data_IF_957950165221
#
_entry.id   IF_957950165221
#
_cell.length_a   1.000
_cell.length_b   1.000
_cell.length_c   1.000
_cell.angle_alpha   90.00
_cell.angle_beta   90.00
_cell.angle_gamma   90.00
#
_symmetry.space_group_name_H-M   'P 1'
#
loop_
_entity.id
_entity.type
_entity.pdbx_description
1 polymer ?
#
# COMPACT_ATOMS: atom_id res chain seq x y z
N UNK A 1 -9.65 -24.35 13.50
CA UNK A 1 -10.72 -24.89 12.33
C UNK A 1 -10.30 -23.52 11.50
N UNK A 2 -10.18 -23.68 10.51
CA UNK A 2 -9.56 -22.64 9.01
C UNK A 2 -10.34 -21.71 8.95
N UNK A 3 -10.70 -20.94 9.47
CA UNK A 3 -11.88 -19.95 9.26
C UNK A 3 -11.32 -19.72 7.04
N UNK A 4 -12.16 -19.83 6.09
CA UNK A 4 -11.94 -19.76 4.56
C UNK A 4 -12.20 -17.90 4.98
N UNK A 5 -10.55 -17.24 4.65
CA UNK A 5 -10.25 -15.99 3.93
C UNK A 5 -10.90 -16.39 2.86
N UNK A 6 -11.10 -14.86 2.44
CA UNK A 6 -11.60 -14.63 0.87
C UNK A 6 -10.28 -13.79 0.54
N UNK A 7 -9.45 -14.56 -0.43
CA UNK A 7 -8.64 -13.57 -1.08
C UNK A 7 -8.99 -12.56 -2.48
N UNK A 8 -8.29 -11.53 -1.87
CA UNK A 8 -8.33 -10.40 -3.42
C UNK A 8 -6.79 -10.34 -3.59
N UNK A 9 -6.75 -10.60 -4.90
CA UNK A 9 -5.27 -10.98 -5.56
C UNK A 9 -5.15 -9.11 -6.17
N UNK A 10 -3.68 -9.09 -6.22
CA UNK A 10 -3.52 -7.85 -6.25
C UNK A 10 -3.36 -7.61 -8.36
N UNK A 11 -4.14 -8.26 -8.86
CA UNK A 11 -4.73 -7.71 -9.92
C UNK A 11 -5.85 -7.33 -10.01
N UNK A 12 -6.21 -6.96 -9.10
CA UNK A 12 -7.70 -5.71 -8.63
C UNK A 12 -7.10 -4.40 -8.20
N UNK A 13 -6.77 -3.98 -8.54
CA UNK A 13 -6.17 -2.87 -8.18
C UNK A 13 -6.61 -1.03 -9.10
N UNK A 14 -6.23 -0.07 -8.10
CA UNK A 14 -6.73 1.27 -8.53
C UNK A 14 -5.58 2.15 -7.64
N UNK A 15 -5.61 3.49 -8.43
CA UNK A 15 -4.74 4.53 -8.09
C UNK A 15 -5.14 5.40 -7.26
N UNK A 16 -6.73 5.52 -7.11
CA UNK A 16 -7.11 6.34 -6.49
C UNK A 16 -8.81 5.69 -5.55
N UNK A 17 -8.72 6.41 -4.56
CA UNK A 17 -10.39 5.73 -4.16
C UNK A 17 -11.42 6.57 -4.71
N UNK A 18 -11.92 6.01 -5.07
CA UNK A 18 -13.25 6.50 -6.00
C UNK A 18 -14.51 5.52 -5.83
N UNK A 19 -15.16 6.48 -5.61
CA UNK A 19 -16.95 5.68 -5.28
C UNK A 19 -16.99 4.88 -6.70
N UNK A 20 -17.30 5.42 -7.71
CA UNK A 20 -16.88 4.87 -9.05
C UNK A 20 -16.10 3.56 -9.44
N UNK A 21 -15.31 3.41 -8.94
CA UNK A 21 -14.88 2.02 -9.02
C UNK A 21 -15.66 1.27 -8.87
N UNK A 22 -15.41 -0.34 -9.75
CA UNK A 22 -16.28 -1.40 -9.80
C UNK A 22 -15.76 -2.31 -8.62
N UNK A 23 -16.16 -2.71 -7.82
CA UNK A 23 -16.27 -3.04 -6.49
C UNK A 23 -15.32 -4.92 -6.88
N UNK A 24 -14.30 -5.22 -6.58
CA UNK A 24 -13.88 -6.53 -6.45
C UNK A 24 -14.51 -7.44 -5.98
N UNK A 25 -14.73 -7.41 -4.71
CA UNK A 25 -15.68 -7.72 -3.85
C UNK A 25 -16.90 -7.66 -3.04
N UNK A 26 -18.36 -7.67 -2.93
CA UNK A 26 -18.82 -7.45 -1.57
C UNK A 26 -19.06 -8.16 -0.65
N UNK A 27 -19.17 -8.06 0.57
CA UNK A 27 -18.96 -8.83 2.04
C UNK A 27 -19.92 -8.77 3.07
N UNK A 28 -20.46 -9.21 3.88
CA UNK A 28 -20.78 -8.77 4.97
C UNK A 28 -19.73 -8.23 6.18
N UNK A 29 -20.52 -7.44 6.80
CA UNK A 29 -19.58 -7.06 8.42
C UNK A 29 -19.00 -8.50 9.03
N UNK A 30 -17.51 -8.33 9.47
CA UNK A 30 -17.12 -9.15 10.44
C UNK A 30 -16.20 -9.88 9.30
N UNK A 31 -16.21 -10.16 8.00
CA UNK A 31 -15.70 -10.73 7.42
C UNK A 31 -14.29 -10.71 7.44
N UNK A 32 -13.70 -12.10 7.00
CA UNK A 32 -12.54 -11.82 6.94
C UNK A 32 -10.97 -12.26 5.56
N UNK A 33 -10.52 -10.96 5.27
CA UNK A 33 -10.30 -10.55 3.87
C UNK A 33 -8.59 -11.27 4.32
N UNK A 34 -7.97 -11.51 2.97
CA UNK A 34 -6.77 -11.15 2.59
C UNK A 34 -6.05 -10.47 1.52
N UNK A 35 -5.83 -9.69 1.07
CA UNK A 35 -5.49 -8.53 0.11
C UNK A 35 -3.94 -9.29 -0.28
N UNK A 36 -3.42 -9.78 -1.85
CA UNK A 36 -2.05 -9.44 -2.11
C UNK A 36 -2.20 -8.25 -2.51
N UNK A 37 -0.95 -7.56 -1.99
CA UNK A 37 -0.88 -6.32 -2.80
C UNK A 37 0.53 -6.12 -3.68
N UNK A 38 0.77 -4.67 -4.90
CA UNK A 38 1.66 -4.79 -5.41
C UNK A 38 2.68 -3.79 -4.18
N UNK A 39 3.89 -3.39 -4.93
CA UNK A 39 4.84 -2.69 -3.66
C UNK A 39 4.14 -1.29 -4.46
N UNK A 40 4.59 -0.30 -3.95
CA UNK A 40 4.41 1.59 -4.12
C UNK A 40 4.63 2.09 -5.90
N UNK A 41 4.81 0.73 -6.69
CA UNK A 41 5.26 1.49 -7.69
C UNK A 41 4.63 0.00 -8.70
N UNK A 42 3.69 -0.95 -8.14
CA UNK A 42 3.27 -1.69 -9.07
C UNK A 42 4.31 -2.92 -9.66
N UNK A 43 5.46 -2.93 -8.95
CA UNK A 43 6.52 -3.73 -8.92
C UNK A 43 7.41 -3.54 -10.52
N UNK A 44 7.16 -1.87 -11.17
CA UNK A 44 8.32 -1.72 -11.65
C UNK A 44 9.62 -1.35 -11.34
N UNK A 45 10.21 -1.90 -10.19
CA UNK A 45 11.27 -1.58 -9.81
C UNK A 45 12.15 -2.96 -9.00
N UNK A 46 12.72 -3.37 -9.33
CA UNK A 46 13.15 -4.59 -9.64
C UNK A 46 14.88 -5.19 -9.47
N UNK A 47 15.77 -4.12 -9.48
CA UNK A 47 16.64 -3.82 -9.20
C UNK A 47 17.27 -2.17 -8.82
N UNK A 48 19.12 -1.68 -8.33
CA UNK A 48 18.61 -0.45 -8.34
C UNK A 48 19.09 0.03 -8.79
N UNK A 49 19.02 -0.17 -10.58
CA UNK A 49 19.12 0.86 -11.92
C UNK A 49 17.77 0.95 -12.34
N UNK A 50 17.04 0.50 -11.70
CA UNK A 50 15.22 1.15 -12.23
C UNK A 50 15.07 2.23 -10.95
N UNK A 51 14.86 3.79 -11.35
CA UNK A 51 14.71 4.56 -10.65
C UNK A 51 13.46 5.29 -10.26
N UNK A 52 12.86 6.09 -9.89
CA UNK A 52 12.04 6.78 -9.49
C UNK A 52 12.04 8.36 -10.39
N UNK A 53 12.47 8.15 -11.07
CA UNK A 53 12.94 9.53 -12.00
C UNK A 53 11.86 9.84 -12.85
N UNK A 54 10.78 9.50 -13.68
CA UNK A 54 9.38 9.55 -13.77
C UNK A 54 8.55 9.10 -12.91
N UNK A 55 7.13 9.93 -13.54
CA UNK A 55 5.70 9.37 -13.26
C UNK A 55 5.60 7.40 -13.08
N UNK A 56 4.77 7.41 -12.31
CA UNK A 56 4.43 5.69 -12.82
C UNK A 56 3.34 5.89 -13.61
N UNK A 57 3.10 4.79 -14.68
CA UNK A 57 2.80 5.13 -15.90
C UNK A 57 0.74 5.35 -16.12
N UNK A 58 0.78 4.81 -14.62
CA UNK A 58 -0.72 4.47 -14.49
C UNK A 58 -1.17 5.12 -13.25
N UNK A 59 -0.17 5.85 -12.25
CA UNK A 59 -0.99 6.06 -11.09
C UNK A 59 0.52 5.45 -10.13
N UNK A 60 0.50 6.61 -9.12
CA UNK A 60 1.25 5.74 -7.73
C UNK A 60 0.75 5.65 -6.48
N UNK A 61 1.43 4.60 -5.75
CA UNK A 61 0.57 3.76 -4.67
C UNK A 61 -0.51 2.84 -5.03
N UNK A 62 -0.43 1.85 -5.47
CA UNK A 62 -2.03 0.73 -6.01
C UNK A 62 -2.47 0.08 -4.58
N UNK A 63 -3.74 0.50 -4.76
CA UNK A 63 -4.41 -0.02 -3.78
C UNK A 63 -5.11 -1.55 -4.18
N UNK A 64 -5.31 -2.50 -3.45
CA UNK A 64 -6.07 -3.85 -3.36
C UNK A 64 -7.46 -3.27 -3.23
N UNK A 65 -8.55 -3.68 -4.45
CA UNK A 65 -10.08 -3.79 -3.60
C UNK A 65 -10.48 -2.64 -5.18
N UNK A 66 -11.79 -2.47 -4.73
CA UNK A 66 -12.08 -1.72 -3.55
C UNK A 66 -13.16 -3.26 -3.10
N UNK A 67 -13.32 -2.95 -2.01
CA UNK A 67 -14.24 -3.82 -1.10
C UNK A 67 -15.64 -3.13 -0.80
N UNK A 68 -16.70 -3.81 -1.22
CA UNK A 68 -18.12 -3.10 -0.47
C UNK A 68 -18.45 -4.07 0.60
N UNK A 69 -18.86 -3.27 1.74
CA UNK A 69 -18.93 -3.79 3.01
C UNK A 69 -20.79 -3.60 2.76
N UNK A 70 -21.43 -5.05 2.51
CA UNK A 70 -23.04 -4.98 2.68
C UNK A 70 -23.77 -4.08 3.79
N UNK A 71 -24.66 -2.94 3.76
CA UNK A 71 -25.41 -2.68 4.51
C UNK A 71 -24.53 -1.26 5.47
N UNK A 72 -23.50 -1.23 4.35
CA UNK A 72 -22.45 0.32 5.04
C UNK A 72 -22.97 1.69 4.47
N UNK A 73 -22.92 2.50 5.07
CA UNK A 73 -23.88 3.74 4.97
C UNK A 73 -23.17 4.97 4.91
N UNK A 74 -23.23 6.27 4.46
CA UNK A 74 -22.66 6.96 4.89
C UNK A 74 -23.05 7.39 5.76
N UNK A 75 -21.62 7.77 6.69
CA UNK A 75 -22.35 8.06 8.28
C UNK A 75 -21.43 7.65 9.43
N UNK A 76 -21.29 6.04 8.76
CA UNK A 76 -21.07 4.88 9.54
C UNK A 76 -19.62 5.09 9.62
N UNK A 77 -19.08 3.72 10.47
CA UNK A 77 -17.74 3.92 10.96
C UNK A 77 -17.26 2.67 10.41
N UNK A 78 -16.28 2.26 9.72
CA UNK A 78 -15.42 1.14 8.96
C UNK A 78 -14.14 1.01 10.03
N UNK A 79 -14.41 -0.34 11.22
CA UNK A 79 -13.39 -0.93 11.83
C UNK A 79 -12.95 -2.08 11.00
N UNK A 80 -11.23 -1.48 10.79
CA UNK A 80 -10.40 -2.75 10.08
C UNK A 80 -9.10 -2.95 11.38
N UNK A 81 -9.30 -4.35 11.44
CA UNK A 81 -8.65 -4.82 12.30
C UNK A 81 -7.19 -5.97 11.53
N UNK A 82 -6.40 -5.21 11.10
CA UNK A 82 -4.60 -5.49 10.75
C UNK A 82 -4.48 -6.99 11.41
N UNK A 83 -5.34 -7.99 10.82
CA UNK A 83 -4.57 -9.23 11.68
C UNK A 83 -3.22 -10.29 11.37
N UNK A 84 -2.95 -9.84 10.33
CA UNK A 84 -1.19 -10.66 9.77
C UNK A 84 -0.72 -9.64 8.55
N UNK A 85 0.25 -9.46 8.97
CA UNK A 85 1.27 -8.96 7.40
C UNK A 85 2.24 -9.57 6.86
N UNK A 86 2.44 -10.29 5.52
CA UNK A 86 3.41 -10.89 5.42
C UNK A 86 4.03 -10.44 3.70
N UNK A 87 5.68 -10.22 4.23
CA UNK A 87 6.29 -9.64 3.62
C UNK A 87 6.54 -10.46 2.23
N UNK A 88 7.25 -9.72 1.00
CA UNK A 88 7.99 -10.95 -0.02
C UNK A 88 9.32 -10.65 0.37
N UNK A 89 9.98 -11.33 -0.01
CA UNK A 89 11.60 -11.85 0.24
C UNK A 89 12.18 -10.40 -0.91
N UNK A 90 11.76 -9.62 -0.67
CA UNK A 90 12.67 -8.11 -1.22
C UNK A 90 11.42 -7.07 -1.64
N UNK A 91 12.30 -5.54 -1.23
CA UNK A 91 11.63 -4.65 -0.93
C UNK A 91 12.53 -3.27 -1.62
N UNK A 92 12.21 -2.24 -2.06
CA UNK A 92 13.28 -1.26 -2.43
C UNK A 92 13.11 -0.34 -1.40
N UNK A 93 14.03 0.78 -1.31
CA UNK A 93 14.29 2.15 -0.79
C UNK A 93 14.82 2.87 -1.87
N UNK A 94 13.89 3.99 -2.07
CA UNK A 94 14.54 5.06 -3.14
C UNK A 94 15.00 6.36 -2.87
N UNK A 95 15.71 7.33 -3.17
CA UNK A 95 15.95 8.77 -2.99
C UNK A 95 15.55 9.24 -4.41
N UNK A 96 14.22 10.61 -3.82
CA UNK A 96 14.05 10.86 -5.28
C UNK A 96 15.03 11.97 -5.32
N UNK A 97 15.43 12.76 -6.05
CA UNK A 97 16.28 14.21 -6.38
C UNK A 97 15.23 15.21 -6.18
N UNK A 98 15.77 16.15 -4.97
CA UNK A 98 14.50 17.16 -4.72
C UNK A 98 13.65 17.22 -4.19
N UNK A 99 13.53 16.12 -4.01
CA UNK A 99 11.87 15.65 -3.05
C UNK A 99 12.01 15.32 -1.25
N UNK A 100 11.92 14.87 -0.30
CA UNK A 100 11.21 14.78 1.14
C UNK A 100 12.01 15.73 1.79
N UNK A 101 12.56 15.39 2.74
CA UNK A 101 12.97 16.21 4.28
C UNK A 101 14.03 16.72 3.50
N UNK A 102 15.17 15.80 3.16
CA UNK A 102 16.68 16.10 2.70
C UNK A 102 16.94 16.09 1.36
N UNK A 103 15.64 17.07 0.83
CA UNK A 103 15.79 17.34 -0.47
C UNK A 103 17.13 18.08 -1.17
N UNK A 104 17.93 19.29 -0.16
CA UNK A 104 18.80 19.95 -0.18
C UNK A 104 20.08 18.83 -0.42
N UNK A 105 19.93 17.56 -0.01
CA UNK A 105 21.34 16.52 0.22
C UNK A 105 21.20 15.85 -1.13
N UNK A 106 19.77 15.37 -1.83
CA UNK A 106 19.30 14.77 -2.33
C UNK A 106 19.63 14.86 -4.14
N UNK A 107 20.83 15.22 -4.48
CA UNK A 107 21.29 15.96 -5.56
C UNK A 107 20.70 14.57 -6.65
N UNK A 108 20.63 13.47 -6.56
CA UNK A 108 20.70 12.48 -7.52
C UNK A 108 19.18 11.84 -7.32
N UNK A 109 18.98 10.94 -8.00
CA UNK A 109 17.86 9.76 -8.16
C UNK A 109 18.67 8.58 -7.73
N UNK A 110 18.19 7.76 -6.63
CA UNK A 110 19.14 6.49 -6.41
C UNK A 110 17.85 5.55 -5.65
N UNK A 111 18.10 4.01 -6.38
CA UNK A 111 17.36 3.02 -5.64
C UNK A 111 18.27 1.52 -5.02
N UNK A 112 18.25 1.46 -3.86
CA UNK A 112 18.73 0.41 -3.57
C UNK A 112 17.50 -0.60 -3.17
N UNK A 113 17.59 -2.07 -3.68
CA UNK A 113 16.77 -2.98 -3.57
C UNK A 113 17.68 -3.59 -1.85
N UNK A 114 16.20 -4.32 -1.53
CA UNK A 114 16.44 -4.99 -0.01
C UNK A 114 16.23 -6.20 0.13
N UNK A 115 16.60 -7.51 0.64
CA UNK A 115 16.37 -7.93 0.88
C UNK A 115 15.39 -8.74 2.66
N UNK A 116 14.46 -9.06 2.37
CA UNK A 116 13.96 -9.69 3.83
C UNK A 116 14.32 -10.97 4.21
N UNK A 117 14.27 -11.25 4.91
CA UNK A 117 14.84 -12.79 5.24
C UNK A 117 13.89 -13.12 6.61
N UNK A 118 13.06 -13.55 6.76
CA UNK A 118 11.89 -13.56 7.87
C UNK A 118 11.84 -12.17 8.91
N UNK A 119 12.34 -12.21 9.71
CA UNK A 119 11.84 -10.40 10.56
C UNK A 119 13.17 -9.96 10.66
N UNK A 120 14.22 -9.61 8.92
CA UNK A 120 15.14 -8.93 9.04
C UNK A 120 15.14 -8.50 7.68
N UNK A 121 15.58 -7.26 7.47
CA UNK A 121 15.84 -6.28 6.75
C UNK A 121 17.31 -6.30 6.15
N UNK A 122 17.81 -6.35 5.12
CA UNK A 122 19.39 -6.35 4.68
C UNK A 122 19.20 -5.29 4.12
N UNK A 123 20.12 -4.28 4.17
CA UNK A 123 20.46 -3.22 3.81
C UNK A 123 22.11 -2.82 3.75
N UNK A 124 22.34 -3.27 2.44
CA UNK A 124 24.29 -3.47 2.35
C UNK A 124 24.51 -4.29 3.50
N UNK A 125 25.99 -4.12 4.16
CA UNK A 125 26.21 -4.83 5.47
C UNK A 125 25.47 -4.65 7.02
N UNK A 126 24.71 -3.72 7.09
CA UNK A 126 23.58 -3.41 8.25
C UNK A 126 22.32 -4.04 8.15
N UNK A 127 21.67 -4.45 9.11
CA UNK A 127 20.34 -5.16 9.38
C UNK A 127 19.38 -4.37 10.10
N UNK A 128 18.17 -4.27 9.77
CA UNK A 128 17.21 -4.47 10.55
C UNK A 128 16.29 -4.96 10.89
N UNK A 129 15.20 -4.98 12.00
CA UNK A 129 14.04 -5.75 12.41
C UNK A 129 13.14 -5.16 11.37
N UNK A 130 12.99 -6.15 11.11
CA UNK A 130 11.21 -5.81 10.02
C UNK A 130 10.10 -5.31 11.55
N UNK A 131 9.41 -4.69 10.29
CA UNK A 131 8.31 -3.92 11.42
C UNK A 131 7.04 -3.52 9.84
N UNK A 132 6.69 -4.39 9.68
CA UNK A 132 6.02 -4.47 8.11
C UNK A 132 4.49 -3.64 9.04
N UNK A 133 3.67 -2.54 7.88
CA UNK A 133 2.81 -1.80 8.32
C UNK A 133 1.98 -1.65 6.77
N UNK A 134 0.75 -1.01 7.02
CA UNK A 134 0.13 -0.62 5.91
C UNK A 134 0.31 0.72 5.85
N UNK A 135 1.10 1.49 4.57
CA UNK A 135 1.02 2.50 3.89
C UNK A 135 -0.49 3.10 3.38
N UNK A 136 -1.18 2.84 2.75
CA UNK A 136 -2.08 3.09 1.71
C UNK A 136 -3.17 2.09 2.27
N UNK A 137 -4.03 2.38 3.22
CA UNK A 137 -5.39 2.37 3.16
C UNK A 137 -6.22 3.43 3.90
N UNK A 138 -7.84 3.02 3.01
CA UNK A 138 -9.00 3.80 2.62
C UNK A 138 -10.29 3.36 1.81
N UNK A 139 -11.34 4.35 2.10
CA UNK A 139 -12.72 4.65 2.11
C UNK A 139 -12.34 5.15 0.63
N UNK A 140 -13.51 5.09 -0.10
CA UNK A 140 -14.48 6.15 -1.01
C UNK A 140 -14.78 7.05 -0.62
N UNK A 141 -14.62 8.34 -0.48
CA UNK A 141 -14.58 9.67 -0.38
C UNK A 141 -16.10 10.15 -0.93
N UNK A 142 -16.63 10.75 -0.37
CA UNK A 142 -18.55 11.09 -1.10
C UNK A 142 -17.93 12.10 -1.91
N UNK A 143 -17.21 12.54 -2.35
CA UNK A 143 -16.76 13.44 -3.19
C UNK A 143 -16.56 12.92 -4.97
N UNK A 144 -15.77 13.97 -5.38
CA UNK A 144 -14.48 13.43 -6.66
C UNK A 144 -13.49 12.39 -6.11
N UNK A 145 -13.19 11.09 -7.13
CA UNK A 145 -11.97 10.24 -6.28
C UNK A 145 -10.91 11.19 -5.93
N UNK A 146 -10.40 10.58 -5.34
CA UNK A 146 -8.63 11.28 -4.87
C UNK A 146 -8.17 10.13 -5.24
N UNK A 147 -6.85 10.85 -5.55
CA UNK A 147 -5.60 9.94 -5.82
C UNK A 147 -4.97 9.20 -4.55
N UNK A 148 -4.76 7.57 -4.28
CA UNK A 148 -4.04 6.92 -3.61
C UNK A 148 -3.09 7.27 -2.59
N UNK A 149 -2.23 8.14 -3.59
CA UNK A 149 -0.73 9.06 -2.74
C UNK A 149 -1.07 10.08 -2.30
N UNK A 150 -2.48 10.55 -1.83
CA UNK A 150 -2.85 11.55 -0.96
C UNK A 150 -3.32 11.17 0.18
N UNK A 151 -3.62 11.29 1.58
CA UNK A 151 -4.43 11.13 2.38
C UNK A 151 -4.83 12.18 2.97
N UNK A 152 -6.31 11.80 3.44
CA UNK A 152 -7.66 12.78 3.66
C UNK A 152 -8.26 12.03 4.59
N UNK A 153 -9.59 12.97 5.01
CA UNK A 153 -10.63 12.15 5.99
C UNK A 153 -11.22 10.72 5.66
N UNK A 154 -10.73 10.60 4.47
CA UNK A 154 -10.66 8.90 3.68
C UNK A 154 -10.18 7.88 4.14
N UNK A 155 -8.94 8.41 4.78
CA UNK A 155 -7.57 7.44 4.85
C UNK A 155 -6.59 7.62 3.42
N UNK A 156 -6.51 6.37 3.27
CA UNK A 156 -5.55 7.20 1.65
C UNK A 156 -3.98 7.25 2.38
N UNK A 157 -3.14 7.58 1.53
CA UNK A 157 -1.53 7.47 1.81
C UNK A 157 -1.23 7.95 3.31
N UNK A 158 -1.67 7.61 4.22
CA UNK A 158 -1.03 7.56 5.45
C UNK A 158 0.53 7.61 6.31
N UNK A 159 1.04 6.75 5.78
CA UNK A 159 1.92 6.43 5.66
C UNK A 159 2.54 6.12 7.23
N UNK A 160 1.48 5.93 8.33
CA UNK A 160 1.40 5.51 9.87
C UNK A 160 1.83 4.25 10.28
N UNK A 161 2.69 4.42 10.84
CA UNK A 161 3.58 3.35 11.32
C UNK A 161 2.92 2.06 12.27
N UNK A 162 1.80 2.84 12.89
CA UNK A 162 0.76 1.98 13.85
C UNK A 162 -0.05 1.54 13.18
N UNK A 163 -0.48 1.66 11.73
CA UNK A 163 -1.40 0.39 11.11
C UNK A 163 -0.70 -1.08 10.86
N UNK A 164 -0.43 -1.49 11.42
CA UNK A 164 0.07 -2.86 11.99
C UNK A 164 -0.93 -3.85 12.17
N UNK A 165 -0.09 -4.91 12.91
CA UNK A 165 -0.37 -6.15 13.59
C UNK A 165 -0.43 -5.77 15.36
#
# INVERSE_FOLDING_TARGET
MVESRTLITRDQIAYSLDKDHPCALEIDSGTTLTFETWDARSGTIQRDEDLLDHPHPVGSNPATGPVAVRNAEPGDGLCVEILDIRLADQGFLAVKKGEGLLAHMANEYATRMVRVEGETVHFGGIRFPARPMVGVIGTAPAGAGVSTGFAGPHGGNMDNRYIAV
#
